data_IF_346863093430
#
_entry.id   IF_346863093430
#
_cell.length_a   1.000
_cell.length_b   1.000
_cell.length_c   1.000
_cell.angle_alpha   90.00
_cell.angle_beta   90.00
_cell.angle_gamma   90.00
#
_symmetry.space_group_name_H-M   'P 1'
#
loop_
_entity.id
_entity.type
_entity.pdbx_description
1 polymer ?
#
# COMPACT_ATOMS: atom_id res chain seq x y z
N UNK A 1 -4.38 -1.90 24.96
CA UNK A 1 -4.10 -0.82 24.37
C UNK A 1 -5.72 0.31 23.94
N UNK A 2 -5.64 1.11 23.77
CA UNK A 2 -7.36 1.82 23.25
C UNK A 2 -7.25 1.16 21.63
N UNK A 3 -8.59 1.17 21.16
CA UNK A 3 -8.37 0.71 20.47
C UNK A 3 -8.41 1.65 18.99
N UNK A 4 -8.36 2.88 19.12
CA UNK A 4 -7.67 4.19 18.74
C UNK A 4 -6.06 3.86 18.29
N UNK A 5 -5.50 3.33 19.29
CA UNK A 5 -3.98 3.22 18.81
C UNK A 5 -3.97 2.11 18.31
N UNK A 6 -4.44 1.16 18.30
CA UNK A 6 -4.48 0.15 17.21
C UNK A 6 -4.76 0.28 15.67
N UNK A 7 -5.81 1.17 15.61
CA UNK A 7 -6.27 1.96 14.23
C UNK A 7 -5.30 2.51 13.89
N UNK A 8 -4.70 3.56 14.59
CA UNK A 8 -4.00 4.50 14.10
C UNK A 8 -2.50 3.65 13.41
N UNK A 9 -1.93 2.65 14.31
CA UNK A 9 -0.95 2.32 13.80
C UNK A 9 -0.99 1.29 12.49
N UNK A 10 -2.41 0.73 12.82
CA UNK A 10 -2.30 -0.09 11.35
C UNK A 10 -2.69 0.74 10.47
N UNK A 11 -3.74 1.75 10.43
CA UNK A 11 -3.87 2.71 9.42
C UNK A 11 -2.77 3.33 8.61
N UNK A 12 -1.96 3.77 9.42
CA UNK A 12 -0.88 4.84 9.12
C UNK A 12 0.67 3.95 8.67
N UNK A 13 0.63 2.88 9.40
CA UNK A 13 1.71 1.83 9.10
C UNK A 13 1.22 1.21 7.20
N UNK A 14 -0.09 0.88 7.03
CA UNK A 14 -0.45 0.64 5.75
C UNK A 14 -0.12 1.75 4.66
N UNK A 15 -0.59 3.26 5.28
CA UNK A 15 -0.11 4.39 4.92
C UNK A 15 0.97 4.42 4.40
N UNK A 16 2.23 4.40 5.22
CA UNK A 16 3.32 4.87 4.93
C UNK A 16 4.30 3.69 3.73
N UNK A 17 3.39 2.75 4.03
CA UNK A 17 3.87 1.50 3.21
C UNK A 17 4.01 1.25 1.94
N UNK A 18 2.34 1.99 1.51
CA UNK A 18 2.20 2.03 0.02
C UNK A 18 2.41 3.33 -0.17
N UNK A 19 2.37 4.45 -0.09
CA UNK A 19 3.12 5.73 -0.18
C UNK A 19 4.79 6.07 -0.46
N UNK A 20 5.60 4.83 0.36
CA UNK A 20 6.75 4.58 0.32
C UNK A 20 7.18 4.12 -1.43
N UNK A 21 6.01 3.11 -1.34
CA UNK A 21 6.10 1.73 -2.91
C UNK A 21 5.84 3.21 -3.86
N UNK A 22 4.77 3.81 -3.72
CA UNK A 22 4.48 4.41 -4.96
C UNK A 22 5.59 5.62 -5.55
N UNK A 23 6.32 5.94 -4.05
CA UNK A 23 7.51 6.81 -4.36
C UNK A 23 8.67 6.17 -4.70
N UNK A 24 9.20 4.95 -4.20
CA UNK A 24 10.17 3.87 -4.69
C UNK A 24 10.04 3.60 -6.29
N UNK A 25 8.73 3.36 -6.90
CA UNK A 25 8.01 3.35 -8.04
C UNK A 25 8.41 4.59 -9.19
N UNK A 26 7.79 5.53 -8.47
CA UNK A 26 8.31 7.28 -9.30
C UNK A 26 9.63 7.13 -9.59
N UNK A 27 10.56 6.59 -8.57
CA UNK A 27 12.29 7.21 -8.63
C UNK A 27 12.54 5.80 -9.67
N UNK A 28 12.34 4.75 -9.82
CA UNK A 28 12.44 3.30 -10.44
C UNK A 28 11.88 3.47 -12.15
N UNK A 29 10.47 3.94 -12.01
CA UNK A 29 10.37 4.57 -13.78
C UNK A 29 10.85 5.18 -14.96
N UNK A 30 11.98 5.74 -14.76
CA UNK A 30 12.62 6.62 -15.65
C UNK A 30 14.16 4.83 -15.76
N UNK A 31 14.63 4.15 -15.23
CA UNK A 31 15.55 3.25 -15.27
C UNK A 31 14.45 1.74 -16.19
N UNK A 32 13.74 1.68 -16.46
CA UNK A 32 12.69 0.78 -17.08
C UNK A 32 12.52 1.28 -18.40
N UNK A 33 12.84 0.16 -19.25
CA UNK A 33 13.34 0.25 -20.74
C UNK A 33 12.86 -0.25 -21.65
N UNK A 34 11.60 -1.24 -21.05
CA UNK A 34 10.52 -1.89 -21.99
C UNK A 34 9.57 -2.21 -20.43
N UNK A 35 8.10 -1.82 -21.36
CA UNK A 35 6.68 -1.82 -20.62
C UNK A 35 5.36 -2.00 -21.32
N UNK A 36 4.63 -2.60 -20.56
CA UNK A 36 2.92 -3.16 -21.14
C UNK A 36 2.68 -1.86 -20.14
N UNK A 37 1.58 -1.52 -20.98
CA UNK A 37 0.31 -0.90 -19.81
C UNK A 37 1.02 0.43 -19.19
N UNK A 38 0.45 0.57 -18.11
CA UNK A 38 1.16 2.16 -17.15
C UNK A 38 2.32 1.99 -16.58
N UNK A 39 3.16 2.80 -17.10
CA UNK A 39 4.90 2.65 -16.69
C UNK A 39 4.84 2.25 -15.07
N UNK A 40 3.61 3.04 -14.30
CA UNK A 40 4.05 3.26 -13.10
C UNK A 40 3.91 1.82 -12.11
N UNK A 41 2.22 1.25 -12.68
CA UNK A 41 1.90 0.13 -12.08
C UNK A 41 2.87 -1.42 -12.65
N UNK A 42 3.53 -0.88 -14.01
CA UNK A 42 4.49 -2.23 -14.33
C UNK A 42 5.33 -2.04 -13.15
N UNK A 43 5.94 -0.78 -12.96
CA UNK A 43 6.80 -0.64 -11.98
C UNK A 43 6.62 -1.67 -10.92
N UNK A 44 5.22 -1.40 -9.96
CA UNK A 44 4.70 -2.14 -8.87
C UNK A 44 4.47 -3.46 -9.02
N UNK A 45 4.03 -4.05 -9.97
CA UNK A 45 3.65 -4.74 -10.50
C UNK A 45 3.83 -6.14 -11.36
N UNK A 46 5.15 -5.78 -11.98
CA UNK A 46 5.42 -6.16 -13.68
C UNK A 46 4.36 -6.84 -14.34
N UNK A 47 4.73 -7.39 -15.41
CA UNK A 47 4.58 -8.09 -16.22
C UNK A 47 4.15 -9.61 -15.90
N UNK A 48 3.34 -10.06 -16.33
CA UNK A 48 2.84 -11.59 -16.13
C UNK A 48 4.37 -12.37 -16.76
N UNK A 49 4.94 -13.07 -15.91
CA UNK A 49 6.16 -14.41 -16.52
C UNK A 49 6.03 -15.20 -17.28
N UNK A 50 5.74 -14.50 -18.57
CA UNK A 50 5.75 -15.68 -19.46
C UNK A 50 7.15 -15.83 -20.43
N UNK A 51 7.98 -16.25 -19.83
CA UNK A 51 9.34 -16.41 -20.23
C UNK A 51 10.54 -16.16 -19.70
N UNK A 52 11.78 -15.87 -20.20
CA UNK A 52 13.21 -16.02 -19.97
C UNK A 52 13.63 -14.33 -19.85
N UNK A 53 12.80 -13.28 -19.46
CA UNK A 53 13.06 -12.26 -19.90
C UNK A 53 13.45 -11.11 -18.70
N UNK A 54 14.17 -10.50 -18.74
CA UNK A 54 14.29 -9.71 -17.65
C UNK A 54 13.66 -9.01 -17.26
N UNK A 55 13.14 -9.14 -15.68
CA UNK A 55 12.31 -7.89 -15.23
C UNK A 55 12.60 -6.32 -14.60
N UNK A 56 12.36 -5.69 -15.74
CA UNK A 56 12.36 -4.35 -15.47
C UNK A 56 11.35 -3.84 -14.08
N UNK A 57 11.40 -4.32 -13.44
CA UNK A 57 9.99 -4.30 -12.15
C UNK A 57 10.53 -4.56 -10.89
N UNK A 58 9.99 -3.75 -9.73
CA UNK A 58 10.65 -3.87 -8.08
C UNK A 58 9.75 -4.94 -7.82
N UNK A 59 8.84 -5.46 -8.14
CA UNK A 59 7.73 -6.62 -7.65
C UNK A 59 7.33 -7.00 -6.16
N UNK A 60 6.69 -5.23 -6.15
CA UNK A 60 6.38 -4.99 -5.11
C UNK A 60 4.51 -4.57 -4.58
N UNK A 61 4.14 -5.69 -5.86
CA UNK A 61 2.62 -5.77 -5.74
C UNK A 61 2.17 -6.37 -4.40
N UNK A 62 2.39 -7.10 -3.38
CA UNK A 62 2.30 -8.00 -2.82
C UNK A 62 2.31 -6.93 -1.26
N UNK A 63 3.69 -6.48 -1.27
CA UNK A 63 3.37 -5.69 0.01
C UNK A 63 2.55 -4.38 -0.09
N UNK A 64 2.39 -3.76 -1.36
CA UNK A 64 1.68 -2.73 -1.53
C UNK A 64 -0.08 -3.06 -1.79
N UNK A 65 -0.57 -4.23 -1.92
CA UNK A 65 -1.65 -4.59 -1.62
C UNK A 65 -2.16 -5.03 -0.38
N UNK A 66 -0.95 -5.63 0.63
CA UNK A 66 -0.77 -5.65 2.05
C UNK A 66 -1.34 -4.37 2.74
N UNK A 67 -0.35 -3.25 2.64
CA UNK A 67 -0.46 -1.87 3.00
C UNK A 67 -1.56 -1.87 2.76
N UNK A 68 -2.25 -1.33 1.27
CA UNK A 68 -3.58 -0.78 1.22
C UNK A 68 -4.80 -1.82 2.04
N UNK A 69 -4.47 -2.77 2.30
CA UNK A 69 -5.20 -3.83 3.22
C UNK A 69 -5.83 -3.26 4.94
N UNK A 70 -4.08 -2.95 5.34
CA UNK A 70 -3.91 -2.28 6.34
C UNK A 70 -4.49 -0.93 6.92
N UNK A 71 -4.32 -0.25 5.97
CA UNK A 71 -4.80 1.11 6.01
C UNK A 71 -6.47 1.57 5.84
N UNK A 72 -7.13 0.27 5.19
CA UNK A 72 -8.20 0.56 5.39
C UNK A 72 -9.29 -0.21 6.84
N UNK A 73 -8.81 -1.60 6.75
CA UNK A 73 -8.36 -1.96 8.30
C UNK A 73 -8.61 -1.28 9.42
N UNK A 74 -7.31 -0.56 9.72
CA UNK A 74 -7.58 0.90 10.66
C UNK A 74 -8.06 2.02 10.57
N UNK A 75 -8.66 2.33 9.41
CA UNK A 75 -9.16 3.20 9.33
C UNK A 75 -10.58 2.86 9.28
N UNK A 76 -10.91 1.95 8.99
CA UNK A 76 -12.75 0.68 9.83
C UNK A 76 -12.45 1.08 11.52
N UNK A 77 -11.71 0.32 11.89
CA UNK A 77 -11.36 0.36 13.20
C UNK A 77 -11.37 2.06 13.66
N UNK A 78 -11.04 3.01 13.15
CA UNK A 78 -10.65 4.29 13.70
C UNK A 78 -12.70 4.86 13.76
N UNK A 79 -13.06 4.43 12.19
CA UNK A 79 -14.70 5.19 11.91
C UNK A 79 -15.07 4.30 13.38
N UNK A 80 -15.41 2.96 13.26
CA UNK A 80 -16.40 2.19 14.16
C UNK A 80 -16.46 3.24 15.69
N UNK A 81 -14.96 2.94 16.25
CA UNK A 81 -14.88 3.77 17.71
C UNK A 81 -15.15 5.64 17.85
N UNK A 82 -15.13 5.67 16.63
CA UNK A 82 -15.82 7.37 16.52
C UNK A 82 -17.12 7.47 16.28
N UNK A 83 -17.59 6.67 15.68
CA UNK A 83 -19.31 6.56 15.79
C UNK A 83 -19.57 5.68 16.94
N UNK A 84 -19.08 4.79 17.79
CA UNK A 84 -19.61 4.36 19.29
C UNK A 84 -19.54 5.32 20.31
N UNK A 85 -20.54 5.53 20.57
CA UNK A 85 -20.70 6.90 21.69
C UNK A 85 -20.41 6.65 23.30
N UNK A 86 -19.15 5.85 23.06
CA UNK A 86 -18.47 5.61 24.43
C UNK A 86 -17.27 6.84 24.07
N UNK A 87 -16.95 7.26 22.66
CA UNK A 87 -15.91 8.19 22.88
C UNK A 87 -16.22 9.95 23.76
N UNK A 88 -17.48 9.87 23.42
CA UNK A 88 -18.31 10.57 24.26
C UNK A 88 -18.34 11.11 25.70
N UNK A 89 -17.75 9.90 26.15
CA UNK A 89 -18.20 9.96 27.88
C UNK A 89 -16.78 9.57 28.18
N UNK A 90 -15.49 9.98 27.95
CA UNK A 90 -14.47 9.93 28.72
C UNK A 90 -13.75 11.65 28.87
#
# INVERSE_FOLDING_TARGET
>A
MKRTVIGGFLMFGGLFTTLTIIVAAVIYTPSITSWSGSKLWYAIFGAEQYGNDVVDSLFLGFPFVAGLLLSILGLVILVMEYFDKSFLKN
#
